data_IF_520316406275
#
_entry.id   IF_520316406275
#
_cell.length_a   1.000
_cell.length_b   1.000
_cell.length_c   1.000
_cell.angle_alpha   90.00
_cell.angle_beta   90.00
_cell.angle_gamma   90.00
#
_symmetry.space_group_name_H-M   'P 1'
#
loop_
_entity.id
_entity.type
_entity.pdbx_description
1 polymer ?
#
# COMPACT_ATOMS: atom_id res chain seq x y z
N UNK A 1 -1.18 14.27 -26.14
CA UNK A 1 -1.83 13.27 -25.43
C UNK A 1 -0.56 13.49 -23.73
N UNK A 2 -1.75 13.34 -22.48
CA UNK A 2 -1.15 13.68 -21.74
C UNK A 2 -0.92 11.73 -20.95
N UNK A 3 0.13 11.95 -20.35
CA UNK A 3 1.21 10.68 -19.94
C UNK A 3 -0.06 10.38 -19.00
N UNK A 4 -0.57 8.70 -18.37
CA UNK A 4 -0.87 8.29 -17.15
C UNK A 4 -0.48 7.02 -16.68
N UNK A 5 0.32 7.10 -15.42
CA UNK A 5 1.47 6.24 -14.95
C UNK A 5 0.50 5.53 -14.06
N UNK A 6 0.65 4.07 -14.20
CA UNK A 6 0.25 2.82 -13.26
C UNK A 6 0.77 2.93 -12.76
N UNK A 7 0.36 2.78 -11.39
CA UNK A 7 1.08 1.80 -10.16
C UNK A 7 0.54 0.39 -9.68
N UNK A 8 1.17 -0.64 -10.13
CA UNK A 8 0.22 -1.78 -9.58
C UNK A 8 1.26 -2.74 -8.26
N UNK A 9 0.37 -3.16 -7.13
CA UNK A 9 0.96 -3.81 -6.21
C UNK A 9 0.10 -4.95 -5.71
N UNK A 10 0.39 -5.75 -5.18
CA UNK A 10 0.02 -7.56 -4.74
C UNK A 10 0.67 -7.66 -3.52
N UNK A 11 -1.39 -7.93 -2.99
CA UNK A 11 -1.21 -8.73 -1.83
C UNK A 11 -2.02 -10.12 -1.35
N UNK A 12 -0.92 -11.01 -0.95
CA UNK A 12 -1.06 -12.57 -1.12
C UNK A 12 -0.17 -13.43 -0.80
N UNK A 13 -0.46 -14.71 -0.98
CA UNK A 13 0.85 -15.69 -0.30
C UNK A 13 1.29 -15.73 -2.20
N UNK A 14 2.49 -15.45 -2.01
CA UNK A 14 3.28 -15.90 -3.36
C UNK A 14 3.73 -17.00 -3.97
N UNK A 15 4.06 -18.47 -3.11
CA UNK A 15 3.80 -19.11 -2.84
C UNK A 15 2.19 -19.88 -3.50
N UNK A 16 2.15 -20.62 -4.84
CA UNK A 16 1.43 -21.39 -5.04
C UNK A 16 1.30 -22.69 -4.62
N UNK A 17 1.87 -23.52 -3.53
CA UNK A 17 1.53 -24.20 -2.65
C UNK A 17 0.49 -23.63 -1.25
N UNK A 18 -0.65 -23.81 -1.76
CA UNK A 18 -2.06 -23.91 -0.51
C UNK A 18 -2.33 -24.92 0.32
N UNK A 19 -1.61 -25.87 0.46
CA UNK A 19 -1.52 -26.87 1.27
C UNK A 19 -0.97 -26.67 2.96
N UNK A 20 -0.37 -25.92 3.44
CA UNK A 20 0.18 -25.14 4.13
C UNK A 20 -0.74 -24.47 4.89
N UNK A 21 -1.11 -25.20 6.51
CA UNK A 21 -1.70 -24.53 7.34
C UNK A 21 -1.43 -23.49 7.60
N UNK A 22 -2.21 -22.19 6.94
CA UNK A 22 -2.03 -21.02 7.57
C UNK A 22 -1.54 -19.81 6.16
N UNK A 23 -2.07 -20.66 4.87
CA UNK A 23 -1.65 -19.80 3.70
C UNK A 23 -3.41 -18.99 2.88
N UNK A 24 -3.07 -17.99 2.65
CA UNK A 24 -4.53 -17.30 2.08
C UNK A 24 -4.91 -17.69 0.84
N UNK A 25 -5.68 -18.30 0.26
CA UNK A 25 -6.34 -18.97 -0.75
C UNK A 25 -6.73 -17.56 -1.70
N UNK A 26 -6.57 -16.50 -1.34
CA UNK A 26 -6.46 -14.95 -1.47
C UNK A 26 -5.60 -14.31 -2.04
N UNK A 27 -5.62 -13.51 -3.79
CA UNK A 27 -4.62 -12.53 -4.34
C UNK A 27 -5.01 -11.07 -4.19
N UNK A 28 -4.78 -10.10 -4.17
CA UNK A 28 -5.54 -8.78 -4.49
C UNK A 28 -4.54 -8.01 -5.31
N UNK A 29 -5.06 -7.60 -6.21
CA UNK A 29 -4.09 -6.91 -6.94
C UNK A 29 -4.72 -5.49 -7.46
N UNK A 30 -3.96 -4.17 -6.38
CA UNK A 30 -4.14 -3.35 -6.64
C UNK A 30 -3.42 -2.40 -7.86
N UNK A 31 -4.28 -1.47 -8.60
CA UNK A 31 -3.81 -0.27 -9.47
C UNK A 31 -4.42 0.99 -9.27
N UNK A 32 -3.35 1.97 -9.15
CA UNK A 32 -3.85 3.07 -9.23
C UNK A 32 -3.35 3.96 -10.46
N UNK A 33 -3.61 4.77 -10.76
CA UNK A 33 -3.54 5.44 -12.11
C UNK A 33 -3.55 7.01 -11.79
N UNK A 34 -2.77 7.33 -12.14
CA UNK A 34 -2.39 9.24 -11.93
C UNK A 34 -1.84 9.58 -13.11
N UNK A 35 -2.43 10.66 -13.28
CA UNK A 35 -2.44 11.72 -14.71
C UNK A 35 -1.21 12.33 -14.17
N UNK A 36 -0.15 12.68 -15.35
CA UNK A 36 1.75 13.22 -15.30
C UNK A 36 1.21 14.34 -14.72
N UNK A 37 0.39 15.16 -14.71
CA UNK A 37 -0.05 16.48 -14.39
C UNK A 37 0.26 16.75 -12.56
N UNK A 38 -0.71 15.21 -11.77
CA UNK A 38 -0.68 15.50 -10.65
C UNK A 38 0.54 14.67 -9.87
N UNK A 39 1.55 13.92 -10.87
CA UNK A 39 2.27 12.66 -10.34
C UNK A 39 3.51 13.97 -8.83
N UNK A 40 3.79 14.62 -9.30
CA UNK A 40 4.73 15.25 -7.96
C UNK A 40 4.15 15.58 -6.82
N UNK A 41 2.64 16.15 -6.83
CA UNK A 41 1.86 16.14 -5.83
C UNK A 41 1.44 14.72 -5.64
N UNK A 42 1.02 13.43 -5.83
CA UNK A 42 0.85 12.23 -5.63
C UNK A 42 2.27 12.00 -4.82
N UNK A 43 3.67 12.17 -5.29
CA UNK A 43 4.45 11.87 -4.54
C UNK A 43 4.63 12.41 -3.29
N UNK A 44 4.53 13.91 -3.14
CA UNK A 44 4.51 14.52 -2.40
C UNK A 44 3.73 14.15 -0.58
N UNK A 45 2.36 13.96 -1.39
CA UNK A 45 1.43 13.87 -0.50
C UNK A 45 1.41 12.22 0.26
N UNK A 46 2.45 11.13 -0.44
CA UNK A 46 2.61 9.71 0.09
C UNK A 46 3.97 9.87 0.83
N UNK A 47 5.23 11.17 0.68
CA UNK A 47 6.14 11.63 1.18
C UNK A 47 5.44 12.35 2.64
N UNK A 48 4.35 13.00 3.15
CA UNK A 48 3.92 13.47 4.00
C UNK A 48 3.19 12.53 5.03
N UNK A 49 2.91 11.27 4.35
CA UNK A 49 2.18 10.45 5.02
C UNK A 49 3.18 9.59 5.68
N UNK A 50 4.15 8.88 4.80
CA UNK A 50 5.15 8.61 5.07
C UNK A 50 5.89 8.96 6.05
N UNK A 51 6.25 10.18 6.33
CA UNK A 51 6.76 11.06 7.37
C UNK A 51 6.29 11.08 8.50
N UNK A 52 4.81 11.11 8.41
CA UNK A 52 3.60 11.14 9.81
C UNK A 52 3.48 10.23 10.32
N UNK A 53 3.61 8.89 10.05
CA UNK A 53 3.24 7.62 10.17
C UNK A 53 4.20 6.64 10.50
N UNK A 54 5.46 6.88 9.53
CA UNK A 54 6.05 5.60 9.68
C UNK A 54 7.55 6.30 9.41
N UNK A 55 7.99 7.23 9.54
CA UNK A 55 8.86 8.01 10.09
C UNK A 55 10.41 8.05 8.61
N UNK A 56 11.47 6.97 9.04
CA UNK A 56 12.20 7.29 7.99
C UNK A 56 12.15 5.44 7.10
N UNK A 57 10.94 5.10 7.95
CA UNK A 57 10.96 3.24 7.15
C UNK A 57 9.98 3.23 5.91
N UNK A 58 9.64 2.22 5.46
CA UNK A 58 8.83 1.87 4.44
C UNK A 58 7.30 1.89 5.26
N UNK A 59 6.53 2.58 3.98
CA UNK A 59 4.82 1.97 4.36
C UNK A 59 4.38 0.69 4.56
N UNK A 60 4.64 -0.37 5.00
CA UNK A 60 4.57 -1.41 5.20
C UNK A 60 3.02 -1.85 6.07
N UNK A 61 2.60 -3.07 5.61
CA UNK A 61 1.13 -3.00 6.96
C UNK A 61 2.18 -4.24 7.87
N UNK A 62 3.44 -4.65 7.67
CA UNK A 62 3.62 -5.52 8.71
C UNK A 62 4.43 -4.70 9.74
N UNK A 63 4.46 -3.27 9.65
CA UNK A 63 4.78 -2.46 10.85
C UNK A 63 3.84 -2.00 11.19
N UNK A 64 2.85 -2.31 11.23
CA UNK A 64 1.31 -2.02 11.86
C UNK A 64 0.76 -3.44 12.65
N UNK A 65 1.05 -2.98 13.62
CA UNK A 65 0.14 -4.65 14.84
C UNK A 65 -0.68 -4.59 14.80
N UNK A 66 -1.46 -5.83 14.66
CA UNK A 66 -2.60 -6.39 14.27
C UNK A 66 -3.57 -6.04 14.71
N UNK A 67 -3.10 -5.72 16.33
CA UNK A 67 -4.08 -5.02 17.01
C UNK A 67 -4.65 -3.32 17.15
N UNK A 68 -3.71 -2.97 15.99
CA UNK A 68 -3.80 -1.61 16.09
C UNK A 68 -4.64 -1.12 14.52
N UNK A 69 -6.30 -1.54 15.34
CA UNK A 69 -7.12 -0.80 13.86
C UNK A 69 -7.67 0.03 13.95
N UNK A 70 -7.39 0.99 15.22
CA UNK A 70 -7.68 2.61 15.52
C UNK A 70 -6.57 3.27 14.75
N UNK A 71 -5.11 2.55 14.56
CA UNK A 71 -3.95 3.48 13.39
C UNK A 71 -4.15 2.82 12.27
N UNK A 72 -4.53 1.68 11.59
CA UNK A 72 -5.12 1.30 10.44
C UNK A 72 -5.93 2.62 9.49
N UNK A 73 -7.00 2.72 10.44
CA UNK A 73 -8.20 3.44 10.17
C UNK A 73 -7.37 5.05 9.76
N UNK A 74 -6.83 5.60 10.89
CA UNK A 74 -5.97 6.65 10.84
C UNK A 74 -4.83 7.36 10.03
N UNK A 75 -4.64 6.16 9.75
CA UNK A 75 -3.60 6.23 8.26
C UNK A 75 -4.25 6.68 6.99
N UNK A 76 -5.35 5.86 6.91
CA UNK A 76 -6.52 5.72 5.51
C UNK A 76 -7.47 7.10 5.94
N UNK A 77 -7.50 8.16 6.67
CA UNK A 77 -8.56 8.89 6.78
C UNK A 77 -8.20 9.98 6.74
N UNK A 78 -6.56 10.16 7.14
CA UNK A 78 -5.62 11.36 6.70
C UNK A 78 -5.50 12.08 8.27
#
# INVERSE_FOLDING_TARGET
MDRTYTFVDESGNSGLDTYKGGSSGFFIVCAILVAEKDLDAAYAQAEKLRKRHFQTGEIKSSNLKVKDADRRARILNG
#
